data_IF_939557373142
#
_entry.id   IF_939557373142
#
_cell.length_a   1.000
_cell.length_b   1.000
_cell.length_c   1.000
_cell.angle_alpha   90.00
_cell.angle_beta   90.00
_cell.angle_gamma   90.00
#
_symmetry.space_group_name_H-M   'P 1'
#
loop_
_entity.id
_entity.type
_entity.pdbx_description
1 polymer ?
#
# COMPACT_ATOMS: atom_id res chain seq x y z
N UNK A 1 -0.20 22.20 -13.74
CA UNK A 1 -0.66 20.90 -14.48
C UNK A 1 -1.41 21.14 -16.06
N UNK A 2 -0.70 20.69 -17.41
CA UNK A 2 -0.70 20.79 -18.59
C UNK A 2 -2.08 20.02 -18.91
N UNK A 3 -3.21 20.26 -19.85
CA UNK A 3 -4.10 19.80 -19.78
C UNK A 3 -4.45 18.77 -20.32
N UNK A 4 -3.24 17.95 -20.70
CA UNK A 4 -2.86 16.30 -21.05
C UNK A 4 -2.67 15.38 -20.12
N UNK A 5 -2.26 15.52 -19.26
CA UNK A 5 -2.26 15.41 -17.70
C UNK A 5 -4.10 14.66 -16.79
N UNK A 6 -4.98 15.46 -17.31
CA UNK A 6 -6.36 15.14 -16.98
C UNK A 6 -6.99 14.14 -18.24
N UNK A 7 -6.41 13.67 -19.57
CA UNK A 7 -7.26 12.99 -20.21
C UNK A 7 -7.12 11.72 -20.12
N UNK A 8 -5.68 11.23 -19.12
CA UNK A 8 -5.54 9.86 -19.08
C UNK A 8 -6.40 8.37 -18.12
N UNK A 9 -6.55 9.34 -17.09
CA UNK A 9 -6.79 8.41 -15.58
C UNK A 9 -8.01 8.84 -15.97
N UNK A 10 -8.83 9.93 -16.33
CA UNK A 10 -10.11 10.10 -16.90
C UNK A 10 -11.10 8.96 -18.15
N UNK A 11 -9.64 8.68 -18.73
CA UNK A 11 -10.23 7.27 -19.67
C UNK A 11 -9.90 6.38 -19.12
N UNK A 12 -9.17 5.85 -17.77
CA UNK A 12 -9.23 4.60 -17.04
C UNK A 12 -10.35 4.47 -16.42
N UNK A 13 -11.02 5.56 -15.58
CA UNK A 13 -12.10 6.49 -15.04
C UNK A 13 -13.45 5.72 -15.84
N UNK A 14 -13.48 6.27 -17.68
CA UNK A 14 -14.91 6.30 -18.40
C UNK A 14 -14.48 4.64 -18.42
N UNK A 15 -13.65 4.05 -19.20
CA UNK A 15 -13.51 2.58 -18.77
C UNK A 15 -13.96 1.74 -18.29
N UNK A 16 -13.96 1.84 -17.15
CA UNK A 16 -14.19 1.16 -15.66
C UNK A 16 -16.17 1.65 -15.58
N UNK A 17 -16.13 3.11 -15.69
CA UNK A 17 -17.33 3.39 -15.64
C UNK A 17 -18.41 2.60 -16.84
N UNK A 18 -17.91 2.40 -18.22
CA UNK A 18 -18.57 1.56 -19.09
C UNK A 18 -18.57 0.05 -18.99
N UNK A 19 -17.54 -0.26 -18.55
CA UNK A 19 -17.80 -1.54 -17.74
C UNK A 19 -18.93 -2.14 -17.21
N UNK A 20 -19.11 -1.18 -15.98
CA UNK A 20 -20.69 -1.09 -15.17
C UNK A 20 -21.91 -0.89 -16.06
N UNK A 21 -21.94 0.10 -17.18
CA UNK A 21 -23.03 0.59 -17.26
C UNK A 21 -22.98 -0.48 -18.59
N UNK A 22 -22.46 -1.57 -18.62
CA UNK A 22 -22.91 -2.61 -20.06
C UNK A 22 -23.32 -4.11 -18.69
N UNK A 23 -22.62 -3.95 -17.61
CA UNK A 23 -22.73 -5.38 -16.96
C UNK A 23 -24.22 -5.08 -16.14
N UNK A 24 -24.32 -3.95 -15.54
CA UNK A 24 -25.53 -3.41 -14.65
C UNK A 24 -25.99 -2.09 -14.65
N UNK A 25 -26.42 -1.78 -16.24
CA UNK A 25 -26.83 0.21 -16.23
C UNK A 25 -27.60 0.37 -14.97
N UNK A 26 -28.33 -0.18 -14.29
CA UNK A 26 -29.40 0.44 -13.30
C UNK A 26 -29.11 0.02 -11.96
N UNK A 27 -27.89 -0.63 -11.21
CA UNK A 27 -27.55 -0.75 -9.90
C UNK A 27 -25.81 -0.57 -10.23
N UNK A 28 -25.15 -0.32 -10.39
CA UNK A 28 -24.02 -0.36 -10.01
C UNK A 28 -23.40 0.29 -8.53
N UNK A 29 -24.24 1.44 -8.51
CA UNK A 29 -24.24 1.99 -6.94
C UNK A 29 -22.65 2.70 -6.55
N UNK A 30 -21.98 2.62 -7.49
CA UNK A 30 -20.73 3.27 -7.53
C UNK A 30 -20.79 4.79 -7.05
N UNK A 31 -20.26 5.03 -6.02
CA UNK A 31 -20.25 5.89 -5.57
C UNK A 31 -18.53 7.10 -5.69
N UNK A 32 -17.19 6.12 -5.70
CA UNK A 32 -16.25 7.23 -6.49
C UNK A 32 -15.38 5.91 -6.78
N UNK A 33 -14.40 6.72 -7.51
CA UNK A 33 -13.22 5.84 -8.08
C UNK A 33 -11.71 6.39 -7.95
N UNK A 34 -11.07 5.96 -7.17
CA UNK A 34 -10.00 6.62 -6.75
C UNK A 34 -8.29 5.41 -6.77
N UNK A 35 -7.19 6.23 -7.31
CA UNK A 35 -6.41 5.43 -7.36
C UNK A 35 -5.49 5.08 -6.21
N UNK A 36 -5.08 4.42 -5.86
CA UNK A 36 -4.78 4.01 -3.98
C UNK A 36 -3.37 3.11 -4.12
N UNK A 37 -1.90 4.29 -4.33
CA UNK A 37 -0.82 3.48 -4.12
C UNK A 37 -1.13 2.25 -5.66
N UNK A 38 -0.68 1.10 -5.80
CA UNK A 38 -0.71 0.19 -6.73
C UNK A 38 -2.23 -0.16 -7.52
N UNK A 39 -3.22 0.40 -6.31
CA UNK A 39 -4.62 -0.27 -6.63
C UNK A 39 -5.49 0.69 -7.03
N UNK A 40 -6.69 0.50 -7.78
CA UNK A 40 -7.81 1.31 -8.18
C UNK A 40 -9.14 0.65 -7.35
N UNK A 41 -8.95 1.44 -6.37
CA UNK A 41 -10.41 1.45 -5.29
C UNK A 41 -11.75 2.36 -6.00
N UNK A 42 -12.73 1.07 -5.74
CA UNK A 42 -14.15 1.23 -6.66
C UNK A 42 -15.24 1.51 -4.96
N UNK A 43 -15.41 2.54 -4.66
CA UNK A 43 -16.71 2.30 -4.02
C UNK A 43 -18.14 2.44 -4.22
N UNK A 44 -18.80 1.51 -3.91
CA UNK A 44 -19.92 1.12 -4.10
C UNK A 44 -21.18 1.39 -2.61
N UNK A 45 -22.12 1.48 -3.21
CA UNK A 45 -23.65 1.42 -2.51
C UNK A 45 -24.49 0.63 -1.91
N UNK A 46 -23.88 0.04 -3.30
CA UNK A 46 -24.85 -1.37 -3.75
C UNK A 46 -24.25 -2.48 -3.05
N UNK A 47 -25.02 -3.36 -2.16
CA UNK A 47 -24.84 -3.94 -0.92
C UNK A 47 -24.61 -5.92 -1.86
N UNK A 48 -25.12 -5.67 -3.03
CA UNK A 48 -25.29 -7.19 -3.88
C UNK A 48 -23.81 -7.25 -4.56
N UNK A 49 -23.38 -5.45 -4.67
CA UNK A 49 -22.13 -5.86 -5.62
C UNK A 49 -20.97 -6.02 -4.75
N UNK A 50 -21.23 -5.36 -3.53
CA UNK A 50 -19.89 -5.49 -2.42
C UNK A 50 -19.72 -7.02 -1.79
N UNK A 51 -21.14 -7.88 -1.79
CA UNK A 51 -21.20 -8.58 -1.21
C UNK A 51 -20.53 -9.87 -2.75
N UNK A 52 -20.13 -9.50 -4.01
CA UNK A 52 -19.54 -10.42 -4.88
C UNK A 52 -18.64 -9.51 -5.26
N UNK A 53 -18.12 -8.65 -4.41
CA UNK A 53 -17.03 -7.91 -4.51
C UNK A 53 -15.89 -8.72 -4.93
N UNK A 54 -15.33 -9.81 -4.49
CA UNK A 54 -13.95 -10.83 -5.17
C UNK A 54 -14.74 -11.23 -6.83
N UNK A 55 -15.70 -11.48 -7.06
CA UNK A 55 -15.51 -11.51 -8.26
C UNK A 55 -15.78 -10.80 -9.55
N UNK A 56 -16.37 -9.44 -8.93
CA UNK A 56 -16.05 -8.29 -9.61
C UNK A 56 -14.75 -7.33 -10.06
N UNK A 57 -13.81 -7.78 -8.78
CA UNK A 57 -12.81 -7.13 -8.73
C UNK A 57 -11.44 -7.73 -9.88
N UNK A 58 -12.03 -9.60 -9.86
CA UNK A 58 -11.78 -10.92 -10.60
C UNK A 58 -11.80 -10.01 -12.34
N UNK A 59 -13.43 -10.04 -12.55
CA UNK A 59 -13.65 -9.65 -14.19
C UNK A 59 -13.47 -8.29 -14.16
N UNK A 60 -12.67 -7.19 -13.48
CA UNK A 60 -12.20 -5.70 -14.09
C UNK A 60 -10.63 -6.30 -14.04
N UNK A 61 -10.12 -6.77 -13.29
CA UNK A 61 -8.52 -7.10 -13.24
C UNK A 61 -8.55 -7.84 -14.71
N UNK A 62 -9.16 -8.68 -15.34
CA UNK A 62 -9.37 -9.25 -16.16
C UNK A 62 -9.46 -8.77 -17.37
N UNK A 63 -10.51 -7.87 -17.34
CA UNK A 63 -10.55 -6.17 -18.55
C UNK A 63 -9.57 -5.37 -18.71
N UNK A 64 -9.15 -4.74 -17.51
CA UNK A 64 -8.13 -3.82 -17.62
C UNK A 64 -6.62 -4.10 -17.22
N UNK A 65 -6.96 -5.08 -16.77
CA UNK A 65 -5.06 -5.60 -16.77
C UNK A 65 -4.46 -5.01 -15.16
N UNK A 66 -5.43 -4.29 -14.75
CA UNK A 66 -4.77 -3.81 -13.09
C UNK A 66 -5.54 -3.85 -12.21
N UNK A 67 -4.94 -3.81 -10.95
CA UNK A 67 -5.32 -4.36 -9.54
C UNK A 67 -6.37 -3.49 -9.19
N UNK A 68 -7.97 -3.90 -9.20
CA UNK A 68 -8.91 -3.69 -8.51
C UNK A 68 -8.81 -4.10 -7.04
N UNK A 69 -9.77 -3.15 -6.11
CA UNK A 69 -10.29 -3.57 -5.04
C UNK A 69 -11.99 -2.49 -4.88
N UNK A 70 -12.68 -3.67 -4.71
CA UNK A 70 -13.85 -3.19 -4.24
C UNK A 70 -14.39 -3.02 -2.79
N UNK A 71 -14.80 -1.17 -2.70
CA UNK A 71 -14.78 -0.96 -0.96
C UNK A 71 -16.56 -0.80 -0.51
N UNK A 72 -16.47 -0.58 0.49
CA UNK A 72 -18.13 -0.48 0.94
C UNK A 72 -18.14 0.92 0.94
N UNK A 73 -18.81 1.93 0.19
CA UNK A 73 -19.60 3.38 0.50
C UNK A 73 -19.67 3.13 2.40
N UNK A 74 -19.70 4.68 2.84
CA UNK A 74 -19.86 4.87 4.25
C UNK A 74 -21.73 4.80 4.31
N UNK A 75 -22.56 4.71 3.62
CA UNK A 75 -23.74 4.85 3.51
C UNK A 75 -24.11 3.41 4.05
N UNK A 76 -23.41 1.83 3.48
CA UNK A 76 -24.35 0.94 3.45
C UNK A 76 -23.53 0.43 5.06
N UNK A 77 -22.23 0.72 5.46
CA UNK A 77 -21.52 0.58 6.35
C UNK A 77 -22.45 0.77 8.17
N UNK A 78 -22.85 -0.54 8.55
CA UNK A 78 -23.12 0.03 10.25
C UNK A 78 -21.86 0.64 11.23
N UNK A 79 -22.54 0.95 12.48
CA UNK A 79 -22.11 1.72 13.34
C UNK A 79 -21.18 0.54 14.06
N UNK A 80 -19.17 1.15 14.60
CA UNK A 80 -18.64 0.91 15.16
C UNK A 80 -18.83 -0.45 16.02
N UNK A 81 -20.00 0.00 17.01
CA UNK A 81 -20.47 -0.35 18.07
C UNK A 81 -21.11 -1.53 17.71
N UNK A 82 -21.82 -1.56 16.76
CA UNK A 82 -22.67 -2.33 16.49
C UNK A 82 -22.21 -3.62 15.69
N UNK A 83 -21.23 -3.16 14.83
CA UNK A 83 -20.28 -4.13 14.44
C UNK A 83 -19.40 -4.59 15.26
N UNK A 84 -18.90 -4.36 16.51
CA UNK A 84 -18.15 -4.94 17.61
C UNK A 84 -19.05 -5.98 18.71
N UNK A 85 -20.20 -5.31 19.05
CA UNK A 85 -21.14 -6.27 19.66
C UNK A 85 -21.54 -7.58 18.30
N UNK A 86 -21.36 -7.53 16.79
CA UNK A 86 -21.73 -8.75 16.37
C UNK A 86 -20.70 -9.45 15.92
N UNK A 87 -19.24 -8.77 15.63
CA UNK A 87 -18.05 -9.42 15.51
C UNK A 87 -17.60 -10.34 16.92
N UNK A 88 -17.88 -10.05 18.06
CA UNK A 88 -17.82 -10.79 19.50
C UNK A 88 -18.52 -11.63 19.59
N UNK A 89 -19.94 -12.06 19.04
CA UNK A 89 -21.30 -12.55 18.94
C UNK A 89 -20.73 -13.80 18.17
N UNK A 90 -20.48 -13.58 17.19
CA UNK A 90 -19.73 -14.50 15.92
C UNK A 90 -18.52 -14.85 15.76
N UNK A 91 -17.67 -14.22 16.60
CA UNK A 91 -16.18 -14.97 16.42
C UNK A 91 -15.86 -14.69 17.54
N UNK A 92 -15.01 -16.19 18.23
CA UNK A 92 -14.76 -16.30 19.44
C UNK A 92 -13.65 -15.56 19.73
N UNK A 93 -12.69 -15.08 20.57
CA UNK A 93 -11.72 -14.54 20.97
C UNK A 93 -11.41 -13.42 20.31
N UNK A 94 -11.85 -12.73 20.38
CA UNK A 94 -11.62 -11.12 19.53
C UNK A 94 -10.70 -10.48 20.64
N UNK A 95 -9.67 -10.22 20.38
CA UNK A 95 -9.09 -9.69 21.52
C UNK A 95 -9.09 -7.91 21.02
N UNK A 96 -9.20 -7.11 20.22
CA UNK A 96 -9.15 -6.09 19.53
C UNK A 96 -9.68 -5.61 17.72
N UNK A 97 -10.51 -4.68 18.20
CA UNK A 97 -10.71 -4.35 16.00
C UNK A 97 -9.58 -3.07 16.28
N UNK A 98 -9.46 -3.33 14.67
CA UNK A 98 -8.78 -1.88 14.76
C UNK A 98 -9.63 -1.48 13.08
N UNK A 99 -10.24 -0.32 13.20
CA UNK A 99 -11.00 0.32 12.40
C UNK A 99 -10.37 1.13 11.75
N UNK A 100 -10.28 1.02 10.31
CA UNK A 100 -9.85 1.83 9.18
C UNK A 100 -11.35 2.49 8.39
N UNK A 101 -11.71 3.13 8.60
CA UNK A 101 -12.83 3.98 8.58
C UNK A 101 -12.79 4.72 7.06
N UNK A 102 -11.78 5.70 6.79
CA UNK A 102 -11.68 5.69 5.20
C UNK A 102 -11.65 4.51 3.90
N UNK A 103 -11.22 3.75 4.56
CA UNK A 103 -11.16 2.52 3.46
C UNK A 103 -12.24 1.39 3.74
N UNK A 104 -13.01 1.43 5.15
CA UNK A 104 -14.10 0.26 5.33
C UNK A 104 -13.70 -0.62 5.22
N UNK A 105 -12.78 -0.80 6.33
CA UNK A 105 -11.91 -1.94 6.55
C UNK A 105 -12.02 -2.75 8.09
N UNK A 106 -12.03 -3.35 8.86
CA UNK A 106 -11.43 -3.86 10.09
C UNK A 106 -10.92 -4.73 10.38
N UNK A 107 -9.53 -4.87 10.81
CA UNK A 107 -8.51 -5.92 11.53
C UNK A 107 -9.34 -6.37 12.42
N UNK A 108 -9.65 -7.82 12.58
CA UNK A 108 -10.01 -8.41 13.97
C UNK A 108 -9.14 -9.20 13.87
N UNK A 109 -7.98 -8.89 15.45
CA UNK A 109 -7.15 -9.59 16.08
C UNK A 109 -7.81 -10.30 17.28
N UNK A 110 -7.23 -11.30 17.00
CA UNK A 110 -7.82 -13.01 17.92
C UNK A 110 -6.64 -13.37 18.61
N UNK A 111 -6.98 -13.82 19.54
CA UNK A 111 -6.24 -14.59 20.54
C UNK A 111 -5.44 -15.20 19.86
N UNK A 112 -3.74 -16.04 20.41
CA UNK A 112 -3.06 -16.97 19.62
C UNK A 112 -3.59 -18.42 19.57
N UNK A 113 -4.26 -18.58 20.39
CA UNK A 113 -4.76 -20.10 20.86
C UNK A 113 -6.14 -20.19 20.40
N UNK A 114 -6.93 -19.34 19.51
CA UNK A 114 -8.07 -19.54 18.99
C UNK A 114 -7.98 -19.50 17.58
N UNK A 115 -8.83 -20.67 17.00
CA UNK A 115 -9.22 -21.09 15.64
C UNK A 115 -9.58 -20.07 14.65
N UNK A 116 -8.94 -19.29 13.60
CA UNK A 116 -9.93 -18.48 13.05
C UNK A 116 -11.14 -19.35 12.47
N UNK A 117 -12.10 -18.22 12.18
CA UNK A 117 -13.09 -18.39 11.62
C UNK A 117 -12.99 -19.07 10.27
N UNK A 118 -13.84 -19.71 9.71
CA UNK A 118 -14.16 -19.96 8.41
C UNK A 118 -14.38 -18.50 7.28
N UNK A 119 -13.60 -18.67 6.17
CA UNK A 119 -13.95 -17.69 5.03
C UNK A 119 -15.14 -17.25 4.63
N UNK A 120 -16.07 -18.29 4.50
CA UNK A 120 -17.73 -18.24 4.06
C UNK A 120 -17.98 -17.43 5.50
N UNK A 121 -17.62 -17.48 6.98
CA UNK A 121 -18.31 -16.63 7.46
C UNK A 121 -17.56 -15.32 7.86
N UNK A 122 -16.56 -15.22 7.29
CA UNK A 122 -15.78 -13.60 7.51
C UNK A 122 -16.46 -13.21 6.57
N UNK A 123 -17.02 -13.79 5.05
CA UNK A 123 -17.62 -13.30 4.43
C UNK A 123 -18.93 -12.85 4.52
N UNK A 124 -19.87 -13.48 5.29
CA UNK A 124 -21.04 -13.14 5.59
C UNK A 124 -21.09 -12.09 6.77
N UNK A 125 -20.40 -12.31 7.50
CA UNK A 125 -20.40 -10.91 8.62
C UNK A 125 -20.02 -9.62 8.33
N UNK A 126 -18.87 -9.57 6.67
CA UNK A 126 -18.54 -8.81 5.67
C UNK A 126 -19.74 -8.06 5.42
N UNK A 127 -20.35 -9.16 4.09
CA UNK A 127 -21.45 -8.57 3.82
C UNK A 127 -22.60 -8.21 4.57
N UNK A 128 -22.94 -8.93 5.84
CA UNK A 128 -23.73 -8.08 6.76
C UNK A 128 -23.90 -7.06 7.29
N UNK A 129 -22.73 -6.53 7.75
CA UNK A 129 -22.28 -5.69 8.24
C UNK A 129 -21.61 -4.39 7.57
N UNK A 130 -21.49 -4.71 5.88
CA UNK A 130 -20.80 -3.68 5.04
C UNK A 130 -19.76 -3.26 5.28
N UNK A 131 -18.83 -3.85 5.93
CA UNK A 131 -17.01 -3.99 6.32
C UNK A 131 -16.52 -4.74 5.59
N UNK A 132 -15.25 -4.40 4.99
CA UNK A 132 -14.09 -5.48 4.70
C UNK A 132 -13.73 -5.93 5.74
N UNK A 133 -14.25 -6.96 6.23
CA UNK A 133 -13.66 -8.04 7.39
C UNK A 133 -12.28 -8.91 6.79
N UNK A 134 -11.10 -8.76 8.08
CA UNK A 134 -9.94 -9.22 7.98
C UNK A 134 -9.72 -9.58 9.25
N UNK A 135 -8.98 -10.97 9.13
CA UNK A 135 -8.96 -11.55 10.08
C UNK A 135 -7.52 -11.68 10.93
N UNK A 136 -6.98 -11.50 11.72
CA UNK A 136 -5.45 -11.56 12.18
C UNK A 136 -5.10 -12.33 13.33
N UNK A 137 -4.32 -13.35 13.64
CA UNK A 137 -4.27 -13.62 15.16
C UNK A 137 -2.98 -12.82 15.35
N UNK A 138 -3.12 -12.73 16.92
CA UNK A 138 -2.14 -12.04 17.87
C UNK A 138 -1.02 -12.76 17.79
N UNK A 139 0.22 -12.52 17.46
CA UNK A 139 1.32 -13.25 17.87
C UNK A 139 1.12 -13.30 19.63
N UNK A 140 1.89 -14.64 19.81
CA UNK A 140 1.78 -15.15 21.42
C UNK A 140 2.79 -13.93 21.97
N UNK A 141 3.38 -13.61 21.78
CA UNK A 141 4.75 -12.64 22.04
C UNK A 141 4.53 -10.88 22.04
N UNK A 142 4.09 -10.17 22.70
CA UNK A 142 3.63 -8.81 22.00
C UNK A 142 4.99 -7.92 21.79
N UNK A 143 5.16 -7.13 20.90
CA UNK A 143 6.64 -6.53 20.84
C UNK A 143 5.97 -5.30 20.77
N UNK A 144 6.77 -4.07 21.27
CA UNK A 144 6.83 -3.02 21.68
C UNK A 144 6.92 -2.31 19.99
N UNK A 145 7.88 -2.61 18.95
CA UNK A 145 8.03 -2.19 17.81
C UNK A 145 6.56 -2.65 16.73
N UNK A 146 5.63 -3.57 17.10
CA UNK A 146 4.68 -3.80 16.46
C UNK A 146 3.33 -2.88 16.65
N UNK A 147 3.72 -2.86 18.29
CA UNK A 147 2.36 -1.65 18.78
C UNK A 147 2.67 -0.32 17.71
N UNK A 148 3.88 0.25 18.04
CA UNK A 148 4.49 1.40 17.29
C UNK A 148 4.58 1.67 15.93
N UNK A 149 4.10 0.06 15.02
CA UNK A 149 3.60 -0.06 13.48
C UNK A 149 2.14 0.38 13.34
N UNK A 150 1.62 -0.71 14.01
CA UNK A 150 0.27 -0.50 14.79
C UNK A 150 -0.33 1.12 14.63
N UNK A 151 0.25 1.80 15.88
CA UNK A 151 -0.19 3.32 16.08
C UNK A 151 -0.17 4.25 14.91
N UNK A 152 1.28 3.74 14.09
CA UNK A 152 1.71 4.64 12.81
C UNK A 152 0.58 4.29 12.09
N UNK A 153 0.22 3.53 11.32
CA UNK A 153 -0.73 2.57 10.68
C UNK A 153 -1.71 3.34 10.66
N UNK A 154 -2.81 3.22 12.15
CA UNK A 154 -3.96 3.50 12.43
C UNK A 154 -4.22 4.76 13.04
N UNK A 155 -3.00 5.78 13.14
CA UNK A 155 -3.26 6.99 13.94
C UNK A 155 -3.21 7.98 12.88
N UNK A 156 -2.45 7.42 11.74
CA UNK A 156 -2.52 8.56 10.63
C UNK A 156 -3.02 8.22 8.96
N UNK A 157 -4.37 7.65 9.31
CA UNK A 157 -4.79 7.30 8.52
C UNK A 157 -5.23 8.55 7.19
N UNK A 158 -5.52 9.90 6.95
CA UNK A 158 -5.96 10.53 6.53
C UNK A 158 -4.33 11.00 5.78
N UNK A 159 -3.42 11.26 6.48
CA UNK A 159 -2.44 11.73 5.89
C UNK A 159 -1.48 10.33 5.05
N UNK A 160 -1.91 9.38 5.43
CA UNK A 160 -1.48 7.82 4.56
C UNK A 160 -2.59 7.58 3.41
N UNK A 161 -3.75 7.99 3.57
CA UNK A 161 -4.80 7.72 2.35
C UNK A 161 -4.35 8.66 0.82
N UNK A 162 -4.27 10.35 1.68
CA UNK A 162 -3.75 11.14 0.95
C UNK A 162 -2.37 10.88 0.13
N UNK A 163 -1.47 10.14 0.67
CA UNK A 163 -0.17 9.72 0.06
C UNK A 163 -0.26 8.72 -0.95
N UNK A 164 -1.14 7.48 -0.60
CA UNK A 164 -1.77 6.45 -1.57
C UNK A 164 -2.35 7.08 -2.81
N UNK A 165 -3.28 8.37 -2.83
CA UNK A 165 -3.80 8.91 -3.63
C UNK A 165 -2.77 9.53 -4.62
N UNK A 166 -1.79 10.11 -4.06
CA UNK A 166 -1.10 11.18 -4.77
C UNK A 166 -0.07 10.27 -5.67
N UNK A 167 0.28 8.81 -5.07
CA UNK A 167 1.36 7.65 -5.28
C UNK A 167 0.14 6.92 -6.23
N UNK A 168 -0.76 6.57 -6.46
CA UNK A 168 -1.96 6.17 -7.15
C UNK A 168 -1.82 7.35 -8.67
N UNK A 169 -1.98 8.62 -8.28
CA UNK A 169 -1.76 9.54 -9.47
C UNK A 169 -0.68 9.13 -10.76
N UNK A 170 0.21 8.94 -9.55
CA UNK A 170 1.46 8.74 -10.22
C UNK A 170 2.02 7.73 -10.78
N UNK A 171 1.39 6.46 -10.38
CA UNK A 171 1.46 4.84 -10.64
C UNK A 171 0.61 4.98 -11.72
N UNK A 172 -0.59 5.64 -12.23
CA UNK A 172 -1.69 5.21 -13.12
C UNK A 172 -1.20 6.21 -13.88
N UNK A 173 -0.42 7.17 -13.95
CA UNK A 173 -0.21 8.20 -15.30
C UNK A 173 0.33 7.76 -17.07
N UNK A 174 -0.37 8.45 -17.54
CA UNK A 174 0.05 7.76 -18.78
C UNK A 174 1.68 8.30 -19.13
N UNK A 175 1.93 6.47 -20.02
CA UNK A 175 3.72 6.61 -20.40
C UNK A 175 3.16 7.50 -21.28
N UNK A 176 4.61 8.91 -21.81
CA UNK A 176 4.50 9.61 -22.55
C UNK A 176 5.55 9.23 -23.43
N UNK A 177 6.43 8.52 -23.51
CA UNK A 177 7.35 8.00 -24.37
C UNK A 177 7.24 6.29 -24.07
N UNK A 178 7.53 5.56 -25.16
CA UNK A 178 7.55 3.94 -25.22
C UNK A 178 8.90 3.69 -24.51
N UNK A 179 8.87 2.98 -23.56
CA UNK A 179 9.95 2.52 -23.19
C UNK A 179 10.83 1.56 -23.37
N UNK A 180 12.05 1.48 -24.19
CA UNK A 180 12.73 0.61 -24.92
C UNK A 180 14.15 0.18 -24.53
N UNK A 181 14.59 0.67 -23.22
CA UNK A 181 16.08 0.54 -22.94
C UNK A 181 15.49 0.36 -21.11
N UNK A 182 16.69 0.26 -20.36
CA UNK A 182 16.59 0.71 -19.51
C UNK A 182 18.07 0.54 -19.22
N UNK A 183 18.95 1.35 -17.89
CA UNK A 183 19.88 1.58 -17.30
C UNK A 183 19.76 1.36 -15.94
N UNK A 184 21.17 0.42 -15.51
CA UNK A 184 21.21 0.39 -14.00
C UNK A 184 22.76 1.25 -13.68
N UNK A 185 21.96 1.72 -12.73
CA UNK A 185 23.58 2.65 -11.99
C UNK A 185 23.80 2.00 -10.32
N UNK A 186 24.88 1.41 -10.34
CA UNK A 186 25.36 0.99 -8.90
C UNK A 186 25.90 2.55 -8.39
N UNK A 187 25.08 2.81 -7.62
CA UNK A 187 25.54 3.88 -6.17
C UNK A 187 25.91 3.55 -5.05
N UNK A 188 26.30 1.88 -4.38
CA UNK A 188 27.01 1.21 -3.91
C UNK A 188 27.18 -0.30 -3.38
N UNK A 189 27.32 -0.52 -2.98
CA UNK A 189 27.60 -2.52 -3.35
C UNK A 189 28.52 -2.86 -4.20
N UNK A 190 28.76 -1.91 -5.33
CA UNK A 190 29.61 -2.21 -6.23
C UNK A 190 31.31 -2.34 -5.72
N UNK A 191 31.84 -3.53 -5.92
CA UNK A 191 33.07 -4.20 -5.45
C UNK A 191 33.28 -3.89 -3.99
N UNK A 192 32.20 -3.73 -2.96
CA UNK A 192 32.33 -4.03 -1.91
C UNK A 192 30.79 -4.52 -1.05
N UNK A 193 31.04 -4.64 0.78
CA UNK A 193 29.61 -5.18 1.09
C UNK A 193 29.84 -3.49 2.09
N UNK A 194 27.95 -3.58 2.14
CA UNK A 194 27.28 -2.00 2.84
C UNK A 194 27.35 -1.26 2.10
N UNK A 195 26.38 -0.51 2.36
CA UNK A 195 25.63 0.54 1.24
C UNK A 195 25.06 0.36 0.23
N UNK A 196 24.36 -1.22 0.02
CA UNK A 196 23.26 -1.39 -1.00
C UNK A 196 22.40 -0.15 -1.24
N UNK A 197 22.97 0.03 -2.53
CA UNK A 197 21.90 0.80 -3.53
C UNK A 197 22.14 0.52 -5.32
N UNK A 198 21.13 0.18 -5.71
CA UNK A 198 20.80 0.15 -7.60
C UNK A 198 20.04 0.99 -7.98
N UNK A 199 20.43 2.28 -8.95
CA UNK A 199 19.10 2.75 -9.43
C UNK A 199 19.41 2.20 -10.62
N UNK A 200 17.72 1.59 -11.29
CA UNK A 200 17.01 1.21 -12.08
C UNK A 200 16.55 2.35 -12.60
N UNK A 201 16.67 2.98 -13.91
CA UNK A 201 16.29 3.93 -14.96
C UNK A 201 15.92 3.13 -15.98
N UNK A 202 14.29 4.18 -16.71
CA UNK A 202 13.86 3.90 -17.50
C UNK A 202 13.53 5.35 -18.14
N UNK A 203 13.34 5.58 -19.83
CA UNK A 203 13.00 6.41 -19.90
C UNK A 203 11.68 7.70 -19.10
N UNK A 204 11.23 6.96 -18.73
CA UNK A 204 9.97 7.56 -18.10
C UNK A 204 10.18 7.13 -16.19
N UNK A 205 10.92 6.39 -15.92
CA UNK A 205 10.76 5.72 -14.65
C UNK A 205 12.27 5.89 -13.71
N UNK A 206 12.28 6.07 -12.31
CA UNK A 206 13.32 5.78 -11.55
C UNK A 206 13.37 5.48 -10.25
N UNK A 207 13.55 3.78 -10.40
CA UNK A 207 13.38 2.91 -9.39
C UNK A 207 14.59 2.79 -8.73
N UNK A 208 14.49 2.98 -7.05
CA UNK A 208 15.90 2.64 -6.40
C UNK A 208 15.75 1.35 -5.49
N UNK A 209 16.94 0.68 -5.52
CA UNK A 209 16.85 -0.74 -5.61
C UNK A 209 17.92 -1.25 -3.89
N UNK A 210 16.81 -1.07 -2.80
CA UNK A 210 17.93 -0.60 -1.68
C UNK A 210 18.57 0.60 -1.18
N UNK A 211 18.65 1.54 0.01
CA UNK A 211 19.18 2.72 0.38
C UNK A 211 19.85 1.85 1.59
N UNK A 212 21.03 1.75 1.63
CA UNK A 212 21.79 0.93 2.71
C UNK A 212 22.94 1.95 3.58
N UNK A 213 23.59 1.71 4.62
CA UNK A 213 24.43 2.25 4.91
C UNK A 213 25.83 1.03 5.66
N UNK A 214 27.07 1.73 5.56
CA UNK A 214 27.99 0.66 5.82
C UNK A 214 28.92 1.32 6.57
N UNK A 215 28.62 0.93 7.97
CA UNK A 215 29.13 1.04 9.20
C UNK A 215 30.88 1.12 9.30
N UNK A 216 31.86 0.10 7.99
CA UNK A 216 32.90 -0.24 8.55
C UNK A 216 33.85 0.66 7.61
N UNK A 217 33.22 2.20 6.98
CA UNK A 217 33.75 2.87 6.00
C UNK A 217 34.42 3.74 6.90
N UNK A 218 35.87 4.07 5.83
CA UNK A 218 36.78 4.97 6.72
C UNK A 218 36.22 6.93 6.72
N UNK A 219 35.34 7.09 5.46
CA UNK A 219 34.39 7.95 5.90
C UNK A 219 33.26 8.75 5.29
N UNK A 220 32.51 9.71 5.78
CA UNK A 220 31.29 9.56 5.27
C UNK A 220 30.33 9.21 3.61
N UNK A 221 31.32 9.58 2.82
CA UNK A 221 31.43 9.08 1.17
C UNK A 221 31.08 7.30 1.27
N UNK A 222 32.16 6.54 2.13
CA UNK A 222 32.22 5.04 1.85
C UNK A 222 31.22 5.05 2.91
N UNK A 223 30.37 5.64 3.54
CA UNK A 223 29.15 4.67 4.50
C UNK A 223 27.92 5.04 3.62
N UNK A 224 27.85 6.07 2.90
CA UNK A 224 26.67 6.21 2.05
C UNK A 224 26.68 6.02 0.96
N UNK A 225 25.50 5.38 0.24
CA UNK A 225 25.66 5.75 -1.57
C UNK A 225 25.61 7.06 -2.12
N UNK A 226 26.43 6.52 -3.52
CA UNK A 226 26.77 7.71 -4.41
C UNK A 226 25.37 8.75 -4.41
N UNK A 227 24.69 9.07 -3.69
CA UNK A 227 23.91 10.60 -3.94
C UNK A 227 23.91 11.44 -4.44
N UNK A 228 25.12 11.79 -4.30
CA UNK A 228 25.91 12.83 -5.00
C UNK A 228 26.73 12.90 -6.61
N UNK A 229 26.17 11.58 -7.04
CA UNK A 229 26.22 11.32 -8.53
C UNK A 229 25.18 11.84 -9.51
N UNK A 230 23.56 11.66 -8.77
CA UNK A 230 22.73 12.52 -9.71
C UNK A 230 21.90 13.49 -8.60
N UNK A 231 22.35 14.58 -9.36
CA UNK A 231 21.27 16.07 -8.71
C UNK A 231 19.79 15.70 -8.39
N UNK A 232 19.22 16.07 -7.54
CA UNK A 232 17.89 15.85 -6.97
C UNK A 232 17.19 14.45 -6.82
N UNK A 233 18.40 13.57 -7.06
CA UNK A 233 17.85 11.89 -7.18
C UNK A 233 16.48 11.51 -6.28
N UNK A 234 16.76 11.98 -4.63
CA UNK A 234 15.46 11.81 -4.16
C UNK A 234 14.25 12.28 -4.51
N UNK A 235 14.28 13.76 -4.72
CA UNK A 235 12.80 14.28 -5.54
C UNK A 235 12.62 13.52 -7.04
N UNK A 236 13.41 12.53 -7.57
CA UNK A 236 13.16 11.95 -9.26
C UNK A 236 13.03 10.84 -8.95
N UNK A 237 12.85 9.91 -7.59
CA UNK A 237 12.34 8.78 -7.56
C UNK A 237 10.90 8.69 -7.65
N UNK A 238 10.44 7.54 -8.50
CA UNK A 238 9.20 7.20 -8.57
C UNK A 238 8.91 6.23 -7.19
N UNK A 239 9.80 5.02 -6.81
CA UNK A 239 9.81 4.32 -5.65
C UNK A 239 10.93 3.87 -4.82
N UNK A 240 11.42 3.34 -4.02
CA UNK A 240 12.12 2.82 -3.51
C UNK A 240 12.30 1.30 -3.00
N UNK A 241 12.59 0.10 -3.23
CA UNK A 241 12.31 -1.26 -2.97
C UNK A 241 13.55 -1.65 -2.11
N UNK A 242 12.75 -1.90 -0.88
CA UNK A 242 13.78 -2.76 0.09
C UNK A 242 13.51 -4.40 -0.10
N UNK A 243 14.90 -5.20 0.18
CA UNK A 243 14.94 -6.34 -0.18
C UNK A 243 14.86 -7.00 0.96
N UNK A 244 15.57 -6.35 2.39
CA UNK A 244 15.09 -7.12 3.34
C UNK A 244 15.88 -6.06 4.53
N UNK A 245 15.42 -6.33 6.12
CA UNK A 245 16.24 -5.27 7.15
C UNK A 245 17.37 -5.33 7.78
N UNK A 246 18.05 -5.59 7.24
CA UNK A 246 19.63 -5.43 7.22
C UNK A 246 19.77 -4.15 7.17
N UNK A 247 21.06 -3.04 8.16
CA UNK A 247 21.04 -1.81 7.61
C UNK A 247 21.85 -1.46 6.59
N UNK A 248 22.87 -2.62 6.11
CA UNK A 248 23.39 -2.12 4.72
C UNK A 248 22.78 -2.25 3.67
N UNK A 249 21.12 -2.48 3.87
CA UNK A 249 20.52 -2.30 2.38
C UNK A 249 18.71 -1.13 2.73
N UNK A 250 18.67 -1.08 4.15
CA UNK A 250 17.91 0.42 4.35
C UNK A 250 18.12 1.09 5.20
N UNK A 251 19.62 1.32 5.83
CA UNK A 251 20.05 2.41 7.04
C UNK A 251 20.00 3.94 6.69
N UNK A 252 19.95 4.50 5.05
CA UNK A 252 19.71 5.51 4.04
C UNK A 252 18.46 5.62 3.69
N UNK A 253 17.14 4.69 4.03
CA UNK A 253 16.41 5.22 3.42
C UNK A 253 15.45 6.90 4.25
N UNK A 254 15.82 6.97 5.62
CA UNK A 254 15.33 8.41 6.08
C UNK A 254 15.90 9.44 5.86
N UNK A 255 17.08 8.85 5.06
CA UNK A 255 17.82 10.50 4.89
C UNK A 255 17.31 10.71 3.71
N UNK A 256 16.36 9.79 2.30
CA UNK A 256 15.97 10.11 1.21
C UNK A 256 14.58 11.13 1.45
N UNK A 257 13.74 10.75 2.73
CA UNK A 257 12.84 11.51 3.37
C UNK A 257 13.16 12.80 3.82
N UNK A 258 14.93 13.24 4.91
CA UNK A 258 15.06 14.22 4.79
C UNK A 258 15.15 15.20 4.08
N UNK A 259 15.91 14.50 2.58
CA UNK A 259 16.33 15.34 1.44
C UNK A 259 15.07 15.16 0.38
N UNK A 260 13.82 15.46 0.54
CA UNK A 260 12.61 15.65 0.12
C UNK A 260 12.05 14.63 -0.97
N UNK A 261 12.65 13.20 -0.58
CA UNK A 261 11.82 11.79 -1.03
C UNK A 261 10.20 11.63 -0.35
N UNK A 262 9.16 11.82 -1.56
CA UNK A 262 7.93 11.91 -0.71
C UNK A 262 7.53 10.47 -1.52
N UNK A 263 7.69 9.50 -2.09
CA UNK A 263 7.59 8.65 -3.18
C UNK A 263 7.28 7.45 -1.97
N UNK A 264 6.83 6.17 -2.23
CA UNK A 264 6.38 4.90 -2.07
C UNK A 264 8.03 4.23 -1.44
N UNK A 265 8.02 3.38 -0.46
CA UNK A 265 8.88 2.73 0.32
C UNK A 265 8.22 0.85 -0.12
N UNK A 266 8.22 0.66 -0.79
CA UNK A 266 7.99 -1.25 -0.99
C UNK A 266 8.98 -1.87 -0.16
N UNK A 267 8.40 -3.00 0.77
CA UNK A 267 9.01 -3.87 1.62
C UNK A 267 8.00 -4.78 1.86
N UNK A 268 8.68 -6.32 2.42
CA UNK A 268 7.74 -7.10 3.01
C UNK A 268 7.40 -6.76 3.81
N UNK A 269 6.08 -7.36 4.51
CA UNK A 269 5.11 -7.17 5.58
C UNK A 269 6.01 -7.42 6.72
N UNK A 270 6.59 -8.41 7.07
CA UNK A 270 8.22 -8.57 7.80
C UNK A 270 9.22 -7.74 8.12
N UNK A 271 9.66 -7.09 6.68
CA UNK A 271 10.78 -6.22 6.83
C UNK A 271 10.31 -5.09 7.51
N UNK A 272 9.16 -4.16 7.45
CA UNK A 272 8.50 -3.24 7.78
C UNK A 272 8.89 -2.99 9.44
N UNK A 273 8.59 -3.75 10.25
CA UNK A 273 8.92 -3.68 11.55
C UNK A 273 10.68 -3.99 12.10
N UNK A 274 11.07 -4.92 11.16
CA UNK A 274 12.43 -4.82 11.34
C UNK A 274 13.13 -3.44 10.83
N UNK A 275 12.90 -2.93 10.10
CA UNK A 275 13.54 -1.41 9.52
C UNK A 275 13.08 -0.55 10.82
N UNK A 276 11.90 -0.05 11.03
CA UNK A 276 11.73 0.45 12.34
C UNK A 276 12.19 0.15 12.99
N UNK A 277 12.44 -1.20 13.84
CA UNK A 277 13.52 -1.31 15.34
C UNK A 277 14.90 -0.87 14.80
N UNK A 278 15.37 -1.19 13.56
CA UNK A 278 17.08 -1.27 13.25
C UNK A 278 17.25 0.46 12.97
N UNK A 279 16.16 1.53 12.58
CA UNK A 279 16.37 2.90 12.65
C UNK A 279 16.23 3.32 13.81
N UNK A 280 15.40 2.79 14.66
CA UNK A 280 15.51 3.47 15.78
C UNK A 280 17.00 2.88 16.71
N UNK A 281 16.91 1.34 17.21
CA UNK A 281 18.69 1.34 17.57
C UNK A 281 19.93 2.36 17.38
N UNK A 282 19.69 2.22 15.58
CA UNK A 282 20.78 3.27 14.93
C UNK A 282 21.20 4.41 15.26
#
# INVERSE_FOLDING_TARGET
MTSQELFSLDRLRQEIIRYFSVVNPLESGITKIEFEGPRIAIYTRNPEMFSNRDQVAKDLVTLIKKRVVIRPDESIRVGKEEFEAEARRRIKGVKKLLFNDLMGEVVVELDPNVQPPSDDAVKELSASMGWIVTISIKPPMETKIMEQVNNIIYGYMEERLQALRRIGEKVFRNQVFETKDAVITILGSGMQVGRSAILLQTTESKVLLDCGFAPGGSGNIEMIPRFDFIENLAEELDAVVITHAHLDHMGMVPYLFKYDYRGPVYCTEPTLPLMLMQHLDF
#
